data_IF_240742927189
#
_entry.id   IF_240742927189
#
_cell.length_a   1.000
_cell.length_b   1.000
_cell.length_c   1.000
_cell.angle_alpha   90.00
_cell.angle_beta   90.00
_cell.angle_gamma   90.00
#
_symmetry.space_group_name_H-M   'P 1'
#
loop_
_entity.id
_entity.type
_entity.pdbx_description
1 polymer ?
#
# COMPACT_ATOMS: atom_id res chain seq x y z
N UNK A 1 6.46 -27.91 98.80
CA UNK A 1 5.58 -28.01 97.96
C UNK A 1 5.61 -28.32 96.26
N UNK A 2 6.02 -29.31 95.78
CA UNK A 2 6.88 -29.72 94.42
C UNK A 2 5.00 -29.70 93.17
N UNK A 3 4.89 -28.97 92.64
CA UNK A 3 4.31 -29.04 91.34
C UNK A 3 4.85 -30.55 90.35
N UNK A 4 3.70 -30.92 89.72
CA UNK A 4 4.46 -32.22 88.84
C UNK A 4 4.01 -31.19 87.02
N UNK A 5 4.94 -31.11 86.59
CA UNK A 5 4.50 -30.65 85.22
C UNK A 5 4.31 -31.79 84.14
N UNK A 6 3.14 -31.83 83.55
CA UNK A 6 3.37 -32.86 82.47
C UNK A 6 2.74 -31.85 81.20
N UNK A 7 3.30 -32.53 79.79
CA UNK A 7 3.25 -32.39 78.82
C UNK A 7 1.74 -32.89 77.99
N UNK A 8 1.11 -32.30 77.12
CA UNK A 8 -0.03 -32.51 76.66
C UNK A 8 -0.06 -32.37 75.06
N UNK A 9 -0.60 -32.85 73.74
CA UNK A 9 -0.15 -33.00 72.71
C UNK A 9 -1.65 -32.53 72.40
N UNK A 10 -1.99 -31.27 71.61
CA UNK A 10 -2.98 -30.88 70.72
C UNK A 10 -3.10 -32.16 70.02
N UNK A 11 -4.81 -32.10 69.44
CA UNK A 11 -5.34 -32.66 67.91
C UNK A 11 -4.75 -31.76 67.07
N UNK A 12 -3.57 -30.99 66.85
CA UNK A 12 -2.81 -30.53 65.73
C UNK A 12 -1.36 -30.37 66.01
N UNK A 13 -1.44 -31.51 66.93
CA UNK A 13 0.29 -31.76 67.15
C UNK A 13 1.23 -30.82 67.99
N UNK A 14 0.76 -29.91 68.59
CA UNK A 14 1.19 -29.01 69.30
C UNK A 14 1.84 -29.58 70.83
N UNK A 15 2.59 -29.60 71.20
CA UNK A 15 3.16 -29.75 72.69
C UNK A 15 2.38 -28.37 73.58
N UNK A 16 1.89 -28.38 74.58
CA UNK A 16 1.62 -27.82 75.87
C UNK A 16 2.43 -28.20 77.28
N UNK A 17 3.16 -27.52 77.76
CA UNK A 17 3.40 -27.63 79.34
C UNK A 17 2.51 -27.53 80.34
N UNK A 18 1.54 -28.39 80.59
CA UNK A 18 0.67 -28.30 81.61
C UNK A 18 1.16 -28.53 82.96
N UNK A 19 0.89 -27.21 83.71
CA UNK A 19 1.22 -27.31 85.61
C UNK A 19 0.08 -28.38 86.19
N UNK A 20 0.28 -29.24 86.58
CA UNK A 20 -0.65 -29.65 87.27
C UNK A 20 -0.63 -29.20 88.89
N UNK A 21 -1.52 -28.02 89.41
CA UNK A 21 -1.50 -27.91 90.27
C UNK A 21 -2.13 -29.26 91.64
N UNK A 22 -1.21 -29.87 92.12
CA UNK A 22 -1.11 -31.02 92.99
C UNK A 22 -2.03 -30.27 94.32
N UNK A 23 -3.16 -29.47 94.52
CA UNK A 23 -3.30 -28.92 95.23
C UNK A 23 -4.81 -28.35 95.14
N UNK A 24 -5.86 -29.61 94.46
CA UNK A 24 -7.17 -29.89 95.05
C UNK A 24 -7.12 -29.47 96.60
N UNK A 25 -6.95 -28.09 97.17
CA UNK A 25 -7.70 -27.96 98.79
C UNK A 25 -8.88 -27.70 98.43
N UNK A 26 -9.83 -28.67 98.06
CA UNK A 26 -11.38 -28.38 98.81
C UNK A 26 -10.97 -27.23 99.68
N UNK A 27 -10.67 -25.76 99.89
CA UNK A 27 -10.94 -24.70 100.48
C UNK A 27 -12.39 -24.59 99.95
N UNK A 28 -13.11 -24.89 100.99
CA UNK A 28 -14.54 -24.54 101.38
C UNK A 28 -14.19 -22.94 101.55
N UNK A 29 -13.74 -22.28 100.85
CA UNK A 29 -13.71 -20.69 101.28
C UNK A 29 -15.67 -20.57 100.93
N UNK A 30 -15.77 -20.10 102.42
CA UNK A 30 -17.87 -19.20 102.64
C UNK A 30 -17.04 -18.19 101.49
N UNK A 31 -17.43 -18.44 100.33
CA UNK A 31 -17.43 -16.98 99.19
C UNK A 31 -19.07 -17.34 99.79
N UNK A 32 -19.49 -16.70 99.75
CA UNK A 32 -21.59 -16.66 99.90
C UNK A 32 -22.43 -17.12 98.65
N UNK A 33 -22.86 -18.28 99.54
CA UNK A 33 -23.78 -18.93 99.07
C UNK A 33 -24.42 -17.39 97.74
N UNK A 34 -24.27 -17.58 96.77
CA UNK A 34 -25.31 -16.65 95.65
C UNK A 34 -26.30 -17.80 95.30
N UNK A 35 -27.16 -17.21 95.82
CA UNK A 35 -28.16 -17.90 95.23
C UNK A 35 -28.25 -17.81 93.94
N UNK A 36 -28.97 -19.35 93.53
CA UNK A 36 -29.05 -20.29 92.49
C UNK A 36 -29.86 -19.40 91.49
N UNK A 37 -30.53 -18.32 91.68
CA UNK A 37 -31.00 -17.05 90.90
C UNK A 37 -30.26 -16.20 90.58
N UNK A 38 -28.99 -15.63 90.90
CA UNK A 38 -28.08 -15.09 90.50
C UNK A 38 -26.97 -15.57 89.66
N UNK A 39 -27.12 -16.74 89.95
CA UNK A 39 -26.09 -17.72 88.64
C UNK A 39 -27.28 -17.98 87.70
N UNK A 40 -28.11 -17.85 87.72
CA UNK A 40 -29.45 -17.96 86.66
C UNK A 40 -29.00 -16.63 85.72
N UNK A 41 -29.65 -15.69 86.44
CA UNK A 41 -29.85 -14.47 86.28
C UNK A 41 -28.03 -14.04 85.43
N UNK A 42 -27.02 -14.14 85.79
CA UNK A 42 -25.60 -13.77 85.12
C UNK A 42 -25.69 -15.10 83.83
N UNK A 43 -25.97 -16.13 84.39
CA UNK A 43 -26.00 -16.97 82.93
C UNK A 43 -27.12 -16.45 81.76
N UNK A 44 -28.23 -16.11 82.11
CA UNK A 44 -29.50 -15.50 81.03
C UNK A 44 -28.62 -14.02 80.69
N UNK A 45 -28.06 -13.21 81.18
CA UNK A 45 -27.18 -11.73 80.86
C UNK A 45 -26.17 -11.95 80.39
N UNK A 46 -25.61 -13.36 80.58
CA UNK A 46 -24.60 -13.75 79.32
C UNK A 46 -25.05 -14.36 77.96
N UNK A 47 -26.06 -15.03 78.25
CA UNK A 47 -26.94 -15.43 77.15
C UNK A 47 -27.25 -14.49 75.96
N UNK A 48 -27.98 -13.17 76.97
CA UNK A 48 -28.12 -12.16 75.93
C UNK A 48 -27.42 -11.29 75.38
N UNK A 49 -26.01 -11.34 76.02
CA UNK A 49 -25.12 -10.19 75.80
C UNK A 49 -24.17 -11.11 74.27
N UNK A 50 -23.72 -12.74 74.53
CA UNK A 50 -23.63 -13.58 73.46
C UNK A 50 -24.70 -12.94 72.18
N UNK A 51 -25.90 -13.06 72.24
CA UNK A 51 -26.98 -13.28 71.61
C UNK A 51 -26.93 -12.02 70.87
N UNK A 52 -26.54 -10.82 71.59
CA UNK A 52 -26.55 -9.45 70.97
C UNK A 52 -25.56 -9.19 70.08
N UNK A 53 -23.70 -10.22 70.49
CA UNK A 53 -22.58 -10.22 69.76
C UNK A 53 -23.28 -11.04 68.42
N UNK A 54 -23.30 -12.04 68.31
CA UNK A 54 -23.19 -12.97 67.49
C UNK A 54 -25.03 -12.21 66.27
N UNK A 55 -25.31 -11.22 66.83
CA UNK A 55 -26.40 -10.46 65.69
C UNK A 55 -25.10 -9.26 65.10
N UNK A 56 -24.33 -8.60 65.55
CA UNK A 56 -23.66 -7.64 65.43
C UNK A 56 -22.74 -8.29 64.50
N UNK A 57 -22.30 -9.70 64.98
CA UNK A 57 -21.22 -10.10 63.74
C UNK A 57 -21.57 -10.48 62.72
N UNK A 58 -23.16 -11.21 62.97
CA UNK A 58 -23.88 -11.05 61.54
C UNK A 58 -24.08 -10.08 60.84
N UNK A 59 -24.49 -9.21 61.26
CA UNK A 59 -24.53 -7.74 60.98
C UNK A 59 -23.31 -7.34 59.43
N UNK A 60 -21.86 -7.47 60.74
CA UNK A 60 -20.87 -7.16 59.99
C UNK A 60 -20.27 -7.82 58.77
N UNK A 61 -20.72 -9.24 59.14
CA UNK A 61 -20.49 -10.37 58.38
C UNK A 61 -21.34 -10.12 56.89
N UNK A 62 -22.67 -9.72 56.66
CA UNK A 62 -23.66 -9.26 55.72
C UNK A 62 -23.55 -7.97 55.05
N UNK A 63 -22.94 -7.04 55.43
CA UNK A 63 -21.99 -5.91 55.13
C UNK A 63 -20.98 -6.19 54.55
N UNK A 64 -20.24 -6.93 55.06
CA UNK A 64 -18.80 -7.24 54.29
C UNK A 64 -18.83 -7.91 53.21
N UNK A 65 -19.65 -9.36 53.15
CA UNK A 65 -20.09 -10.00 51.56
C UNK A 65 -20.57 -9.14 50.76
N UNK A 66 -21.12 -7.89 50.77
CA UNK A 66 -21.59 -6.69 49.81
C UNK A 66 -20.92 -6.26 49.59
N UNK A 67 -19.95 -5.71 50.47
CA UNK A 67 -19.19 -4.98 49.84
C UNK A 67 -17.51 -5.96 48.98
N UNK A 68 -17.86 -7.02 49.50
CA UNK A 68 -17.03 -7.93 48.37
C UNK A 68 -17.38 -7.93 46.87
N UNK A 69 -18.50 -8.25 46.89
CA UNK A 69 -19.07 -8.54 45.88
C UNK A 69 -19.32 -7.27 44.75
N UNK A 70 -19.53 -5.72 45.63
CA UNK A 70 -19.93 -5.13 44.79
C UNK A 70 -17.94 -5.05 44.50
N UNK A 71 -17.22 -5.20 45.48
CA UNK A 71 -16.24 -4.72 44.66
C UNK A 71 -15.06 -6.00 43.19
N UNK A 72 -16.02 -6.90 43.32
CA UNK A 72 -15.88 -7.92 42.69
C UNK A 72 -16.56 -7.46 40.85
N UNK A 73 -17.89 -6.90 41.33
CA UNK A 73 -18.47 -6.16 39.92
C UNK A 73 -17.37 -5.05 39.89
N UNK A 74 -16.74 -4.18 40.41
CA UNK A 74 -16.11 -3.00 40.13
C UNK A 74 -15.04 -3.90 39.20
N UNK A 75 -14.43 -4.73 40.02
CA UNK A 75 -13.19 -5.39 39.25
C UNK A 75 -13.41 -5.87 37.68
N UNK A 76 -14.36 -6.41 37.33
CA UNK A 76 -15.29 -6.96 36.33
C UNK A 76 -15.26 -5.95 34.90
N UNK A 77 -16.10 -4.91 35.54
CA UNK A 77 -16.48 -3.67 35.07
C UNK A 77 -15.21 -2.69 34.68
N UNK A 78 -14.33 -2.64 35.12
CA UNK A 78 -12.79 -2.34 35.21
C UNK A 78 -11.94 -3.13 33.80
N UNK A 79 -12.05 -4.18 34.05
CA UNK A 79 -11.38 -5.63 33.13
C UNK A 79 -12.22 -4.97 31.66
N UNK A 80 -13.23 -4.92 31.67
CA UNK A 80 -13.91 -4.53 30.59
C UNK A 80 -13.15 -3.78 29.78
N UNK A 81 -13.32 -2.15 30.49
CA UNK A 81 -12.62 -1.02 29.92
C UNK A 81 -11.37 -0.42 29.67
N UNK A 82 -10.64 -1.88 30.08
CA UNK A 82 -9.48 -1.63 30.01
C UNK A 82 -9.50 -2.43 28.62
N UNK A 83 -9.74 -3.54 28.29
CA UNK A 83 -9.98 -4.48 27.17
C UNK A 83 -10.95 -3.74 26.03
N UNK A 84 -11.83 -3.11 26.06
CA UNK A 84 -11.71 -2.05 25.46
C UNK A 84 -10.63 -0.63 24.68
N UNK A 85 -10.07 0.05 25.89
CA UNK A 85 -8.96 0.99 25.51
C UNK A 85 -8.22 0.20 24.75
N UNK A 86 -7.71 -1.11 24.78
CA UNK A 86 -6.41 -1.89 24.07
C UNK A 86 -7.18 -1.85 22.79
N UNK A 87 -8.53 -2.59 22.42
CA UNK A 87 -9.24 -2.11 20.97
C UNK A 87 -9.13 -1.11 20.65
N UNK A 88 -9.64 0.07 21.19
CA UNK A 88 -10.00 1.69 20.80
C UNK A 88 -8.45 1.49 20.18
N UNK A 89 -7.03 1.62 20.88
CA UNK A 89 -5.61 2.11 20.49
C UNK A 89 -5.37 0.98 19.52
N UNK A 90 -5.52 -0.13 19.55
CA UNK A 90 -5.22 -1.38 18.06
C UNK A 90 -6.27 -0.65 16.97
N UNK A 91 -7.42 -0.17 16.77
CA UNK A 91 -8.24 0.35 16.13
C UNK A 91 -7.43 2.05 15.22
N UNK A 92 -6.69 2.77 16.37
CA UNK A 92 -6.31 3.80 15.82
C UNK A 92 -4.89 4.03 14.93
N UNK A 93 -4.29 2.95 15.55
CA UNK A 93 -2.87 2.01 14.71
C UNK A 93 -3.55 2.05 13.60
N UNK A 94 -4.11 1.26 13.45
CA UNK A 94 -4.97 0.77 11.76
C UNK A 94 -5.17 1.54 11.36
N UNK A 95 -5.61 2.87 11.58
CA UNK A 95 -6.17 3.79 11.02
C UNK A 95 -5.47 4.96 10.75
N UNK A 96 -4.17 5.35 11.74
CA UNK A 96 -2.91 5.56 11.41
C UNK A 96 -2.03 5.46 10.14
N UNK A 97 -2.01 3.68 10.17
CA UNK A 97 -1.17 3.10 9.13
C UNK A 97 -2.52 3.25 7.73
N UNK A 98 -3.63 2.93 7.69
CA UNK A 98 -4.22 3.57 6.38
C UNK A 98 -4.18 5.06 6.10
N UNK A 99 -4.12 5.81 7.22
CA UNK A 99 -3.93 7.64 6.40
C UNK A 99 -2.92 7.38 6.03
N UNK A 100 -1.37 6.86 6.64
CA UNK A 100 -0.19 6.91 5.93
C UNK A 100 -0.47 6.52 3.99
N UNK A 101 -1.47 5.28 4.77
CA UNK A 101 -1.08 4.62 2.77
C UNK A 101 -1.86 5.73 1.81
N UNK A 102 -2.65 5.83 2.04
CA UNK A 102 -3.66 6.97 1.55
C UNK A 102 -2.96 8.07 0.91
N UNK A 103 -1.57 8.73 1.90
CA UNK A 103 -0.90 9.90 1.61
C UNK A 103 -0.12 9.31 0.47
N UNK A 104 0.65 8.20 0.42
CA UNK A 104 1.57 7.49 -0.45
C UNK A 104 0.77 7.37 -1.35
N UNK A 105 -0.62 6.99 -1.73
CA UNK A 105 -0.92 6.38 -2.48
C UNK A 105 -1.71 7.98 -3.75
N UNK A 106 -2.27 8.91 -2.70
CA UNK A 106 -2.23 10.41 -3.38
C UNK A 106 -0.89 10.82 -4.23
N UNK A 107 0.11 10.66 -3.17
CA UNK A 107 1.63 10.76 -3.93
C UNK A 107 1.88 10.19 -5.42
N UNK A 108 1.65 9.22 -5.32
CA UNK A 108 2.05 8.44 -6.32
C UNK A 108 1.27 8.82 -7.26
N UNK A 109 -0.32 9.26 -7.48
CA UNK A 109 -1.28 9.40 -8.53
C UNK A 109 -0.90 11.38 -8.56
N UNK A 110 -0.51 11.98 -8.03
CA UNK A 110 -0.04 13.07 -8.78
C UNK A 110 0.80 13.09 -9.43
N UNK A 111 2.31 12.11 -9.37
CA UNK A 111 2.98 11.79 -10.21
C UNK A 111 2.48 11.26 -11.51
N UNK A 112 1.62 10.55 -11.20
CA UNK A 112 1.17 9.51 -12.62
C UNK A 112 0.17 10.76 -13.58
N UNK A 113 -0.56 11.52 -12.79
CA UNK A 113 -0.97 12.68 -13.71
C UNK A 113 -0.23 13.42 -14.13
N UNK A 114 0.72 13.98 -13.36
CA UNK A 114 2.05 15.28 -14.13
C UNK A 114 2.92 14.30 -15.17
N UNK A 115 3.21 12.86 -15.43
CA UNK A 115 3.19 11.85 -16.27
C UNK A 115 2.67 12.16 -17.26
N UNK A 116 1.21 12.09 -17.19
CA UNK A 116 0.22 11.33 -17.98
C UNK A 116 0.29 13.05 -18.80
N UNK A 117 0.10 14.32 -18.28
CA UNK A 117 0.39 15.71 -18.77
C UNK A 117 1.19 16.02 -19.33
N UNK A 118 2.72 15.25 -19.27
CA UNK A 118 3.70 15.71 -19.73
C UNK A 118 3.58 14.40 -21.39
N UNK A 119 2.78 13.24 -21.21
CA UNK A 119 2.77 12.23 -22.29
C UNK A 119 1.60 13.18 -23.27
N UNK A 120 0.52 13.45 -22.93
CA UNK A 120 -0.73 14.26 -23.92
C UNK A 120 0.19 15.59 -24.58
N UNK A 121 0.85 16.54 -23.79
CA UNK A 121 1.77 17.30 -24.61
C UNK A 121 2.58 16.93 -25.92
N UNK A 122 3.19 15.92 -25.11
CA UNK A 122 3.77 15.13 -26.44
C UNK A 122 3.38 14.74 -27.46
N UNK A 123 2.24 13.75 -27.43
CA UNK A 123 1.24 13.67 -28.34
C UNK A 123 0.43 14.39 -29.29
N UNK A 124 -0.03 15.53 -28.86
CA UNK A 124 -0.36 16.69 -29.36
C UNK A 124 0.59 17.72 -29.93
N UNK A 125 1.94 17.75 -29.96
CA UNK A 125 3.20 17.80 -30.21
C UNK A 125 3.59 16.79 -31.91
N UNK A 126 3.10 15.52 -31.47
CA UNK A 126 3.25 14.27 -32.66
C UNK A 126 2.58 14.44 -33.43
N UNK A 127 1.08 14.85 -32.69
CA UNK A 127 0.24 14.75 -33.96
C UNK A 127 0.01 16.19 -34.85
N UNK A 128 0.33 17.26 -34.15
CA UNK A 128 0.93 18.29 -35.36
C UNK A 128 1.98 18.13 -35.66
N UNK A 129 3.14 17.49 -35.63
CA UNK A 129 4.29 17.22 -36.94
C UNK A 129 3.68 16.34 -37.74
N UNK A 130 2.73 15.21 -37.63
CA UNK A 130 2.49 14.31 -38.60
C UNK A 130 1.12 15.08 -39.74
N UNK A 131 0.59 16.10 -38.66
CA UNK A 131 -0.20 17.13 -39.48
C UNK A 131 1.18 17.80 -40.76
N UNK A 132 1.26 18.36 -39.89
CA UNK A 132 2.19 19.00 -41.12
C UNK A 132 3.10 18.34 -42.31
N UNK A 133 3.63 17.10 -41.61
CA UNK A 133 4.76 16.27 -42.76
C UNK A 133 3.59 15.81 -43.74
N UNK A 134 1.94 15.46 -43.60
CA UNK A 134 1.13 15.61 -43.94
C UNK A 134 0.61 16.45 -45.47
N UNK A 135 1.09 17.28 -44.57
CA UNK A 135 0.36 18.72 -45.91
C UNK A 135 1.76 18.87 -46.21
N UNK A 136 3.13 18.87 -45.90
CA UNK A 136 4.39 19.05 -47.08
C UNK A 136 4.52 17.74 -47.58
N UNK A 137 4.36 16.36 -47.26
CA UNK A 137 4.49 15.72 -48.12
C UNK A 137 2.99 15.80 -49.80
N UNK A 138 2.27 16.44 -49.41
CA UNK A 138 1.09 16.80 -50.36
C UNK A 138 2.38 17.87 -51.62
N UNK A 139 3.17 18.90 -51.36
CA UNK A 139 3.91 19.55 -51.64
C UNK A 139 4.66 18.63 -53.02
N UNK A 140 5.50 17.60 -51.74
CA UNK A 140 6.28 16.47 -52.34
C UNK A 140 5.34 15.78 -53.49
N UNK A 141 4.24 15.49 -53.68
CA UNK A 141 3.32 14.81 -54.61
C UNK A 141 3.45 16.46 -55.85
N UNK A 142 3.61 17.26 -55.63
CA UNK A 142 3.75 18.19 -56.80
C UNK A 142 4.97 18.24 -57.06
N UNK A 143 6.25 18.41 -56.41
CA UNK A 143 7.05 17.92 -56.88
C UNK A 143 7.62 16.42 -57.71
N UNK A 144 7.09 15.52 -57.45
CA UNK A 144 7.14 14.50 -58.10
C UNK A 144 6.34 14.46 -59.52
N UNK A 145 5.38 15.17 -59.34
CA UNK A 145 4.73 15.12 -60.76
C UNK A 145 5.14 16.14 -61.59
N UNK A 146 6.16 17.06 -60.86
CA UNK A 146 6.69 18.03 -62.07
C UNK A 146 8.30 17.36 -62.28
N UNK A 147 8.41 16.43 -61.40
CA UNK A 147 9.91 15.35 -61.93
C UNK A 147 9.07 14.42 -63.36
N UNK A 148 7.88 14.01 -63.34
CA UNK A 148 7.29 13.26 -63.73
C UNK A 148 7.51 14.17 -65.23
N UNK A 149 6.92 15.50 -65.24
CA UNK A 149 6.63 16.02 -66.53
C UNK A 149 7.94 16.35 -67.64
N UNK A 150 8.81 16.44 -66.30
CA UNK A 150 10.50 16.52 -66.94
C UNK A 150 10.90 15.54 -67.71
N UNK A 151 10.24 14.77 -67.45
CA UNK A 151 11.24 13.33 -67.90
C UNK A 151 10.58 12.78 -69.30
N UNK A 152 9.30 13.16 -69.39
CA UNK A 152 8.74 12.78 -70.57
C UNK A 152 9.15 14.38 -71.55
N UNK A 153 9.68 15.40 -71.12
CA UNK A 153 9.80 16.33 -71.70
C UNK A 153 11.16 15.76 -72.35
N UNK A 154 11.97 15.49 -71.53
CA UNK A 154 13.47 15.10 -71.89
C UNK A 154 13.46 13.62 -72.92
N UNK A 155 12.04 12.93 -72.64
CA UNK A 155 12.58 11.54 -73.70
C UNK A 155 11.82 12.58 -75.36
N UNK A 156 10.90 12.99 -75.20
CA UNK A 156 10.73 13.65 -76.47
C UNK A 156 11.92 14.73 -77.03
N UNK A 157 12.28 15.28 -76.38
CA UNK A 157 13.69 16.16 -76.82
C UNK A 157 14.69 14.62 -77.36
N UNK A 158 14.99 13.98 -76.94
CA UNK A 158 15.69 12.60 -76.84
C UNK A 158 15.15 12.43 -78.64
N UNK A 159 13.77 11.55 -78.18
CA UNK A 159 13.35 11.48 -80.17
C UNK A 159 13.54 12.64 -81.13
N UNK A 160 12.90 13.82 -80.27
CA UNK A 160 13.33 14.63 -81.64
C UNK A 160 15.27 14.80 -82.30
N UNK A 161 15.66 14.71 -81.04
CA UNK A 161 17.27 14.96 -81.30
C UNK A 161 18.05 13.66 -82.61
N UNK A 162 17.24 12.32 -82.28
CA UNK A 162 17.29 11.19 -82.97
C UNK A 162 16.74 11.31 -84.49
N UNK A 163 15.70 12.13 -84.55
CA UNK A 163 14.90 12.48 -85.68
C UNK A 163 15.66 13.42 -86.64
N UNK A 164 16.43 14.26 -86.13
CA UNK A 164 17.35 15.20 -86.41
C UNK A 164 18.56 14.79 -87.02
N UNK A 165 19.23 13.69 -86.10
CA UNK A 165 20.50 13.32 -86.57
C UNK A 165 20.49 11.84 -87.51
N UNK A 166 18.83 11.20 -87.85
CA UNK A 166 18.70 10.79 -89.46
C UNK A 166 18.95 11.67 -90.01
N UNK A 167 18.04 13.04 -89.97
CA UNK A 167 17.24 13.61 -91.38
C UNK A 167 18.90 14.61 -92.06
N UNK A 168 20.18 14.69 -90.73
CA UNK A 168 21.25 14.99 -91.11
C UNK A 168 22.26 13.74 -92.10
N UNK A 169 21.95 12.47 -91.67
CA UNK A 169 22.56 11.62 -91.87
C UNK A 169 22.33 11.25 -93.46
N UNK A 170 20.70 11.33 -93.50
CA UNK A 170 19.89 11.13 -94.55
C UNK A 170 20.89 12.70 -96.13
N UNK A 171 20.92 13.42 -95.55
CA UNK A 171 21.47 14.63 -96.00
C UNK A 171 23.13 14.75 -96.52
N UNK A 172 24.18 14.08 -95.48
CA UNK A 172 25.64 13.85 -95.59
C UNK A 172 25.30 12.66 -96.54
N UNK A 173 24.94 11.82 -96.76
CA UNK A 173 24.75 10.41 -97.84
C UNK A 173 24.44 11.13 -99.38
N UNK A 174 23.18 11.68 -99.24
CA UNK A 174 22.99 12.66 -100.55
C UNK A 174 24.19 13.72 -101.06
N UNK A 175 24.83 14.66 -100.05
CA UNK A 175 25.80 15.12 -100.49
C UNK A 175 27.15 14.78 -100.83
N UNK A 176 27.35 13.43 -100.68
CA UNK A 176 28.69 12.30 -100.62
C UNK A 176 28.38 11.19 -102.01
N UNK A 177 27.20 10.98 -102.56
CA UNK A 177 26.60 10.96 -103.54
C UNK A 177 27.07 11.85 -104.61
N UNK A 178 26.39 13.01 -104.39
CA UNK A 178 26.84 14.61 -105.94
C UNK A 178 27.71 14.78 -105.40
N UNK A 179 29.01 14.29 -104.26
CA UNK A 179 30.00 14.80 -104.44
C UNK A 179 31.08 13.73 -105.32
N UNK A 180 30.57 12.41 -105.21
CA UNK A 180 31.37 11.19 -106.07
C UNK A 180 30.31 11.78 -107.75
N UNK A 181 29.59 12.04 -107.80
CA UNK A 181 29.30 12.45 -109.45
C UNK A 181 29.72 13.21 -109.77
N UNK A 182 30.01 14.53 -109.14
CA UNK A 182 30.67 15.71 -109.23
C UNK A 182 32.02 15.28 -110.32
N UNK A 183 32.73 14.46 -109.13
CA UNK A 183 34.11 14.18 -109.45
C UNK A 183 33.87 13.21 -110.51
N UNK A 184 32.98 12.07 -110.76
CA UNK A 184 32.72 11.21 -111.84
C UNK A 184 32.44 12.11 -112.98
N UNK A 185 31.98 13.17 -113.25
CA UNK A 185 31.56 14.02 -114.40
C UNK A 185 32.68 14.91 -114.82
N UNK A 186 33.62 15.06 -113.64
CA UNK A 186 34.67 15.78 -114.01
C UNK A 186 35.75 15.24 -114.75
N UNK A 187 35.86 13.93 -114.27
CA UNK A 187 36.80 13.09 -114.47
C UNK A 187 36.44 12.75 -116.49
N UNK A 188 35.48 12.28 -116.78
CA UNK A 188 34.49 12.04 -117.52
C UNK A 188 34.88 13.57 -119.06
N UNK A 189 34.62 14.14 -118.26
CA UNK A 189 34.37 15.59 -118.86
C UNK A 189 36.05 15.82 -118.75
N UNK A 190 37.38 15.55 -118.74
CA UNK A 190 38.45 15.95 -118.58
C UNK A 190 38.97 14.50 -119.89
N UNK A 191 38.95 13.56 -119.92
CA UNK A 191 38.82 12.54 -120.73
C UNK A 191 38.71 13.19 -122.25
N UNK A 192 37.21 13.74 -122.31
CA UNK A 192 36.88 14.20 -123.30
C UNK A 192 37.77 15.46 -123.79
N UNK A 193 38.65 15.92 -123.61
CA UNK A 193 39.32 17.08 -123.60
C UNK A 193 38.94 17.87 -123.22
N UNK A 194 37.55 18.65 -122.34
CA UNK A 194 37.04 19.76 -122.04
C UNK A 194 38.20 20.22 -120.54
N UNK A 195 38.51 21.21 -120.36
CA UNK A 195 39.08 21.91 -118.82
C UNK A 195 37.83 22.32 -118.13
N UNK A 196 38.22 21.65 -116.70
CA UNK A 196 36.96 22.28 -115.81
C UNK A 196 38.27 22.05 -114.36
N UNK A 197 37.73 23.43 -113.92
CA UNK A 197 38.35 23.85 -112.78
C UNK A 197 37.50 22.79 -111.89
#
# INVERSE_FOLDING_TARGET
MSGRTYVERDSRGRERLVYSRSGSQYRSSSQGRTPVRDLLEQAESREEALAAEVRSLQSRLSLAQRAEWHLQNLRIEHQKVVNEHYGCRHLQQQLEANVREVRRLETTLAKEEDANDKLVRKNEKLEEKVRLMKRGSRDGDGLKEAYEQKELEVEVLRQRLMERDETLRLAEVRIAEKNSRIVYLKEFLWTKGYRVE
#
